data_IF_802651121672
#
_entry.id   IF_802651121672
#
_cell.length_a   1.000
_cell.length_b   1.000
_cell.length_c   1.000
_cell.angle_alpha   90.00
_cell.angle_beta   90.00
_cell.angle_gamma   90.00
#
_symmetry.space_group_name_H-M   'P 1'
#
loop_
_entity.id
_entity.type
_entity.pdbx_description
1 polymer ?
#
# COMPACT_ATOMS: atom_id res chain seq x y z
N UNK A 1 0.55 -7.91 -22.06
CA UNK A 1 -0.46 -7.61 -22.86
C UNK A 1 -1.55 -7.45 -21.52
N UNK A 2 -2.27 -5.64 -21.42
CA UNK A 2 -3.39 -5.70 -20.21
C UNK A 2 -4.38 -6.34 -20.34
N UNK A 3 -4.20 -7.13 -19.57
CA UNK A 3 -5.39 -8.04 -18.97
C UNK A 3 -6.63 -7.56 -18.43
N UNK A 4 -6.73 -6.50 -18.19
CA UNK A 4 -8.04 -5.53 -18.13
C UNK A 4 -8.55 -4.62 -19.03
N UNK A 5 -9.70 -4.46 -18.91
CA UNK A 5 -10.55 -3.56 -20.08
C UNK A 5 -11.13 -2.79 -19.63
N UNK A 6 -11.35 -1.39 -19.80
CA UNK A 6 -11.77 -0.08 -19.48
C UNK A 6 -13.42 -0.09 -19.95
N UNK A 7 -14.07 0.14 -19.22
CA UNK A 7 -15.31 0.19 -19.90
C UNK A 7 -15.48 1.15 -21.06
N UNK A 8 -14.74 2.45 -20.78
CA UNK A 8 -14.59 3.45 -21.33
C UNK A 8 -14.20 2.94 -23.12
N UNK A 9 -13.02 2.39 -22.94
CA UNK A 9 -12.31 1.83 -24.16
C UNK A 9 -13.02 0.14 -24.61
N UNK A 10 -13.91 0.11 -24.29
CA UNK A 10 -14.94 -1.53 -24.55
C UNK A 10 -14.18 -1.74 -25.91
N UNK A 11 -15.60 -0.92 -27.07
CA UNK A 11 -15.31 -0.71 -28.21
C UNK A 11 -13.92 -0.99 -28.63
N UNK A 12 -12.85 -0.23 -28.63
CA UNK A 12 -11.36 -0.48 -29.20
C UNK A 12 -10.55 -1.57 -28.29
N UNK A 13 -10.78 -2.43 -27.22
CA UNK A 13 -10.03 -2.81 -27.01
C UNK A 13 -10.77 -4.59 -26.88
N UNK A 14 -12.43 -4.59 -27.07
CA UNK A 14 -12.90 -6.25 -27.35
C UNK A 14 -13.71 -5.46 -28.77
N UNK A 15 -13.13 -5.17 -29.94
CA UNK A 15 -13.96 -5.61 -31.10
C UNK A 15 -15.06 -6.31 -31.67
N UNK A 16 -16.23 -5.93 -31.79
CA UNK A 16 -17.23 -7.45 -32.29
C UNK A 16 -17.68 -7.64 -30.70
N UNK A 17 -17.43 -7.57 -29.62
CA UNK A 17 -18.04 -7.92 -28.55
C UNK A 17 -19.19 -6.61 -28.42
N UNK A 18 -20.88 -7.46 -28.01
CA UNK A 18 -21.35 -6.49 -27.42
C UNK A 18 -21.20 -6.33 -25.66
N UNK A 19 -21.67 -5.01 -25.74
CA UNK A 19 -20.71 -4.44 -24.24
C UNK A 19 -21.77 -4.63 -23.29
N UNK A 20 -23.39 -4.81 -23.33
CA UNK A 20 -23.99 -5.79 -22.54
C UNK A 20 -23.45 -7.00 -21.61
N UNK A 21 -22.07 -7.93 -22.36
CA UNK A 21 -21.51 -8.65 -21.62
C UNK A 21 -21.20 -8.08 -20.78
N UNK A 22 -20.45 -6.81 -20.18
CA UNK A 22 -19.66 -6.32 -18.70
C UNK A 22 -20.69 -6.56 -17.88
N UNK A 23 -22.18 -6.37 -18.01
CA UNK A 23 -22.99 -7.01 -16.37
C UNK A 23 -23.38 -8.39 -15.97
N UNK A 24 -22.56 -9.34 -17.08
CA UNK A 24 -22.60 -10.92 -16.76
C UNK A 24 -21.34 -11.33 -16.26
N UNK A 25 -20.46 -10.13 -15.98
CA UNK A 25 -19.33 -10.76 -15.48
C UNK A 25 -18.56 -9.26 -14.35
N UNK A 26 -18.00 -10.07 -13.67
CA UNK A 26 -17.38 -9.30 -12.50
C UNK A 26 -16.64 -8.00 -12.96
N UNK A 27 -16.48 -7.40 -12.26
CA UNK A 27 -15.21 -6.06 -12.76
C UNK A 27 -14.76 -5.66 -11.16
N UNK A 28 -13.70 -4.86 -11.67
CA UNK A 28 -13.00 -4.17 -10.17
C UNK A 28 -13.16 -2.48 -11.06
N UNK A 29 -12.68 -1.81 -9.69
CA UNK A 29 -12.39 -0.22 -9.83
C UNK A 29 -11.18 0.48 -9.54
N UNK A 30 -10.13 -0.93 -9.44
CA UNK A 30 -8.60 -0.89 -9.50
C UNK A 30 -8.25 -1.24 -10.74
N UNK A 31 -7.70 -0.04 -11.61
CA UNK A 31 -7.01 0.19 -13.34
C UNK A 31 -5.59 -0.85 -13.29
N UNK A 32 -5.19 -0.72 -14.24
CA UNK A 32 -4.09 -1.27 -14.72
C UNK A 32 -2.72 -0.12 -14.13
N UNK A 33 -3.07 0.97 -13.94
CA UNK A 33 -2.15 1.73 -13.69
C UNK A 33 -1.73 2.40 -12.20
N UNK A 34 -0.54 2.29 -11.69
CA UNK A 34 -0.29 2.66 -10.47
C UNK A 34 -0.44 4.00 -9.90
N UNK A 35 -1.61 4.67 -10.46
CA UNK A 35 -2.07 5.79 -9.65
C UNK A 35 -4.14 5.90 -9.50
N UNK A 36 -4.18 4.34 -9.43
CA UNK A 36 -5.15 4.05 -8.41
C UNK A 36 -6.32 4.16 -8.73
N UNK A 37 -7.15 3.26 -7.97
CA UNK A 37 -8.85 3.50 -7.86
C UNK A 37 -9.41 4.48 -8.01
N UNK A 38 -10.19 4.47 -9.19
CA UNK A 38 -11.06 5.15 -9.50
C UNK A 38 -12.76 4.75 -9.26
N UNK A 39 -13.52 5.16 -8.25
CA UNK A 39 -14.38 4.52 -8.04
C UNK A 39 -15.41 4.93 -8.98
N UNK A 40 -15.95 5.70 -10.26
CA UNK A 40 -16.27 5.94 -11.01
C UNK A 40 -15.95 5.10 -12.61
N UNK A 41 -14.79 4.06 -12.22
CA UNK A 41 -14.24 3.43 -13.23
C UNK A 41 -14.76 2.07 -13.33
N UNK A 42 -14.85 1.56 -14.17
CA UNK A 42 -15.24 -0.37 -14.32
C UNK A 42 -14.31 -1.03 -14.98
N UNK A 43 -13.39 -1.94 -14.66
CA UNK A 43 -12.33 -2.24 -15.20
C UNK A 43 -12.63 -4.00 -15.22
N UNK A 44 -12.38 -4.69 -16.71
CA UNK A 44 -12.87 -6.00 -16.74
C UNK A 44 -12.01 -6.88 -16.91
N UNK A 45 -11.51 -8.26 -16.86
CA UNK A 45 -11.18 -8.70 -17.20
C UNK A 45 -11.70 -9.29 -18.75
N UNK A 46 -10.33 -9.16 -19.57
CA UNK A 46 -10.27 -9.19 -20.53
C UNK A 46 -10.74 -10.68 -21.20
N UNK A 47 -10.12 -12.17 -20.38
CA UNK A 47 -10.59 -13.30 -20.65
C UNK A 47 -12.00 -13.28 -20.59
N UNK A 48 -12.16 -12.65 -19.55
CA UNK A 48 -13.93 -13.32 -18.83
C UNK A 48 -15.09 -12.78 -20.16
N UNK A 49 -14.59 -11.39 -20.60
CA UNK A 49 -15.57 -10.94 -21.38
C UNK A 49 -15.57 -11.66 -22.59
N UNK A 50 -14.38 -12.47 -23.26
CA UNK A 50 -14.00 -13.17 -24.44
C UNK A 50 -15.01 -14.50 -23.79
N UNK A 51 -14.72 -15.15 -22.93
CA UNK A 51 -15.18 -16.17 -22.70
C UNK A 51 -17.11 -16.15 -22.34
N UNK A 52 -17.24 -14.81 -21.72
CA UNK A 52 -18.75 -15.13 -21.90
C UNK A 52 -19.42 -15.20 -23.11
N UNK A 53 -18.89 -14.05 -24.21
CA UNK A 53 -19.06 -13.85 -25.48
C UNK A 53 -19.44 -15.55 -26.16
N UNK A 54 -18.31 -15.76 -26.06
CA UNK A 54 -18.22 -17.16 -26.82
C UNK A 54 -19.48 -18.28 -25.88
N UNK A 55 -19.72 -18.63 -24.49
CA UNK A 55 -20.93 -19.20 -23.84
C UNK A 55 -22.31 -18.45 -24.38
N UNK A 56 -21.92 -17.31 -24.49
CA UNK A 56 -23.74 -16.41 -25.18
C UNK A 56 -23.90 -17.37 -26.61
N UNK A 57 -22.71 -17.30 -27.48
CA UNK A 57 -22.62 -17.81 -28.70
C UNK A 57 -23.05 -19.24 -28.56
N UNK A 58 -22.51 -20.07 -28.10
CA UNK A 58 -22.78 -21.47 -27.69
C UNK A 58 -23.97 -21.38 -27.66
N UNK A 59 -24.66 -21.22 -26.55
CA UNK A 59 -26.01 -21.12 -25.81
C UNK A 59 -27.19 -20.80 -26.93
N UNK A 60 -26.95 -20.11 -27.70
CA UNK A 60 -27.72 -19.41 -28.68
C UNK A 60 -27.85 -21.15 -29.91
N UNK A 61 -26.84 -21.25 -29.99
CA UNK A 61 -26.69 -22.27 -30.70
C UNK A 61 -27.65 -23.57 -30.58
N UNK A 62 -26.97 -24.24 -29.28
CA UNK A 62 -27.86 -25.60 -28.86
C UNK A 62 -29.12 -24.92 -28.27
N UNK A 63 -29.68 -23.99 -27.17
CA UNK A 63 -30.61 -23.84 -26.83
C UNK A 63 -31.54 -22.74 -27.32
N UNK A 64 -31.18 -21.78 -28.24
CA UNK A 64 -31.70 -20.43 -28.55
C UNK A 64 -31.95 -19.32 -28.05
N UNK A 65 -33.12 -18.52 -28.20
CA UNK A 65 -33.11 -17.21 -27.25
C UNK A 65 -33.45 -17.48 -26.13
N UNK A 66 -34.28 -18.57 -25.52
CA UNK A 66 -34.50 -18.60 -24.33
C UNK A 66 -33.50 -18.89 -23.41
N UNK A 67 -32.72 -20.54 -23.92
CA UNK A 67 -31.52 -20.56 -23.09
C UNK A 67 -30.77 -19.23 -23.17
N UNK A 68 -30.42 -18.36 -23.58
CA UNK A 68 -29.68 -17.11 -23.76
C UNK A 68 -30.68 -16.29 -22.49
N UNK A 69 -31.74 -16.31 -22.97
CA UNK A 69 -32.20 -15.13 -21.58
C UNK A 69 -32.08 -15.72 -20.37
N UNK A 70 -32.74 -17.26 -20.22
CA UNK A 70 -32.82 -17.30 -18.86
C UNK A 70 -30.87 -17.44 -18.32
N UNK A 71 -29.77 -17.40 -18.98
CA UNK A 71 -28.71 -17.65 -18.36
C UNK A 71 -28.34 -16.17 -18.02
N UNK A 72 -28.77 -15.03 -19.42
CA UNK A 72 -28.50 -14.00 -18.78
C UNK A 72 -28.81 -13.11 -17.46
N UNK A 73 -30.27 -13.58 -17.37
CA UNK A 73 -30.97 -13.77 -15.58
C UNK A 73 -30.50 -14.11 -14.25
N UNK A 74 -30.02 -15.78 -14.81
CA UNK A 74 -29.28 -16.12 -13.51
C UNK A 74 -27.85 -14.98 -13.39
N UNK A 75 -27.17 -15.41 -14.11
CA UNK A 75 -25.71 -14.52 -14.40
C UNK A 75 -25.67 -13.21 -14.06
N UNK A 76 -26.80 -12.52 -14.31
CA UNK A 76 -26.89 -11.10 -13.67
C UNK A 76 -27.30 -11.11 -12.50
N UNK A 77 -28.17 -11.71 -11.46
CA UNK A 77 -28.29 -12.12 -10.53
C UNK A 77 -26.81 -12.50 -9.85
N UNK A 78 -26.32 -13.50 -10.27
CA UNK A 78 -24.91 -14.11 -9.52
C UNK A 78 -23.74 -12.78 -9.55
N UNK A 79 -23.90 -11.85 -10.72
CA UNK A 79 -23.19 -11.29 -10.50
C UNK A 79 -23.18 -9.82 -9.60
N UNK A 80 -24.39 -9.56 -9.39
CA UNK A 80 -24.90 -8.26 -8.58
C UNK A 80 -25.02 -8.57 -7.07
N UNK A 81 -25.48 -9.51 -6.94
CA UNK A 81 -24.86 -10.80 -5.51
C UNK A 81 -23.28 -10.38 -4.96
N UNK A 82 -22.58 -10.98 -6.35
CA UNK A 82 -20.72 -10.62 -5.77
C UNK A 82 -20.11 -9.34 -5.31
N UNK A 83 -20.68 -8.19 -6.62
CA UNK A 83 -20.80 -7.15 -6.64
C UNK A 83 -21.27 -5.74 -5.65
N UNK A 84 -22.49 -6.74 -5.00
CA UNK A 84 -22.70 -5.91 -3.58
C UNK A 84 -21.92 -5.67 -2.21
N UNK A 85 -21.12 -6.68 -2.25
CA UNK A 85 -19.77 -7.03 -1.36
C UNK A 85 -18.53 -5.97 -1.21
N UNK A 86 -18.51 -5.34 -2.61
CA UNK A 86 -17.36 -4.65 -3.44
C UNK A 86 -17.37 -3.66 -2.80
N UNK A 87 -18.32 -2.89 -1.74
CA UNK A 87 -17.71 -1.74 -1.13
C UNK A 87 -17.33 -2.08 0.10
N UNK A 88 -17.87 -2.63 1.10
CA UNK A 88 -17.20 -3.44 2.35
C UNK A 88 -16.14 -4.07 1.87
N UNK A 89 -15.57 -4.76 0.87
CA UNK A 89 -14.23 -5.02 0.90
C UNK A 89 -12.85 -3.89 0.41
N UNK A 90 -13.55 -2.59 0.03
CA UNK A 90 -13.33 -1.72 -0.84
C UNK A 90 -12.67 -0.83 0.51
N UNK A 91 -13.46 -0.68 1.74
CA UNK A 91 -13.43 -0.01 2.94
C UNK A 91 -12.99 -0.98 3.66
N UNK A 92 -12.80 -2.18 3.90
CA UNK A 92 -11.97 -3.02 4.64
C UNK A 92 -10.37 -2.67 3.72
N UNK A 93 -10.23 -2.86 2.67
CA UNK A 93 -8.90 -2.49 2.01
C UNK A 93 -7.88 -0.92 2.35
N UNK A 94 -8.85 -0.05 2.43
CA UNK A 94 -8.44 1.48 2.60
C UNK A 94 -8.14 1.35 4.56
N UNK A 95 -9.38 0.64 5.25
CA UNK A 95 -8.45 0.66 6.67
C UNK A 95 -7.59 -0.31 7.08
N UNK A 96 -7.36 -1.53 6.25
CA UNK A 96 -6.06 -2.15 6.35
C UNK A 96 -4.81 -1.11 5.90
N UNK A 97 -4.69 -0.16 4.79
CA UNK A 97 -3.58 0.50 4.16
C UNK A 97 -4.06 1.59 5.27
N UNK A 98 -4.68 1.66 6.10
CA UNK A 98 -4.07 3.05 7.00
C UNK A 98 -3.80 2.52 8.24
N UNK A 99 -4.17 1.54 9.21
CA UNK A 99 -3.74 0.54 10.17
C UNK A 99 -2.23 0.19 9.44
N UNK A 100 -1.56 -0.32 8.24
CA UNK A 100 -0.42 -0.37 8.21
C UNK A 100 0.34 0.53 8.24
N UNK A 101 0.04 1.93 7.94
CA UNK A 101 0.64 3.01 7.57
C UNK A 101 1.06 3.35 9.57
N UNK A 102 -0.11 3.54 9.89
CA UNK A 102 -0.15 3.47 11.68
C UNK A 102 0.86 2.87 12.45
N UNK A 103 0.64 1.58 12.11
CA UNK A 103 1.70 0.47 12.88
C UNK A 103 3.09 0.84 12.30
N UNK A 104 3.43 0.82 10.95
CA UNK A 104 4.74 1.46 10.37
C UNK A 104 5.51 2.67 11.49
N UNK A 105 3.98 3.73 11.44
CA UNK A 105 5.09 5.10 12.34
C UNK A 105 4.99 4.46 13.80
N UNK A 106 3.86 3.69 14.29
CA UNK A 106 4.18 3.04 15.87
C UNK A 106 5.53 2.34 15.79
N UNK A 107 6.15 1.07 15.04
CA UNK A 107 7.41 0.52 14.94
C UNK A 107 8.65 1.48 14.54
N UNK A 108 8.50 2.71 14.36
CA UNK A 108 9.89 4.06 13.72
C UNK A 108 9.52 4.60 15.38
N UNK A 109 8.38 4.71 15.50
CA UNK A 109 8.24 5.34 17.03
C UNK A 109 9.19 4.68 18.18
N UNK A 110 8.69 3.52 18.20
CA UNK A 110 9.28 2.42 19.34
C UNK A 110 10.97 2.52 18.94
N UNK A 111 11.01 1.87 17.94
CA UNK A 111 12.29 1.83 17.71
C UNK A 111 13.36 3.09 17.81
N UNK A 112 13.07 4.20 17.61
CA UNK A 112 13.40 5.15 17.88
C UNK A 112 13.75 5.39 19.49
N UNK A 113 12.85 5.29 20.43
CA UNK A 113 12.88 5.30 21.84
C UNK A 113 14.03 4.07 22.36
N UNK A 114 13.76 3.29 21.36
CA UNK A 114 14.89 2.07 22.03
C UNK A 114 16.55 2.58 21.66
N UNK A 115 16.48 3.53 20.81
CA UNK A 115 17.74 3.90 20.27
C UNK A 115 18.49 4.58 21.25
N UNK A 116 17.29 5.71 21.57
CA UNK A 116 17.83 6.85 22.31
C UNK A 116 18.16 6.45 23.76
N UNK A 117 17.44 5.19 24.17
CA UNK A 117 17.36 4.71 25.88
C UNK A 117 18.99 3.78 25.75
N UNK A 118 19.20 3.23 24.51
CA UNK A 118 20.60 2.62 24.31
C UNK A 118 22.24 3.37 24.44
N UNK A 119 21.78 4.47 23.57
CA UNK A 119 22.74 5.76 23.59
C UNK A 119 23.23 6.25 24.67
N UNK A 120 21.49 6.46 25.63
CA UNK A 120 21.54 6.92 27.18
C UNK A 120 22.47 6.09 27.87
N UNK A 121 22.09 4.92 27.88
CA UNK A 121 22.82 4.10 28.61
C UNK A 121 24.22 3.47 28.12
N UNK A 122 24.86 3.72 27.15
CA UNK A 122 25.88 4.30 26.63
C UNK A 122 26.70 4.96 27.08
N UNK A 123 26.47 6.16 27.80
CA UNK A 123 26.68 7.48 28.63
C UNK A 123 26.69 8.30 27.79
N UNK A 124 25.61 8.46 26.65
CA UNK A 124 25.43 10.32 25.48
C UNK A 124 24.54 10.57 26.47
N UNK A 125 24.71 12.04 26.37
CA UNK A 125 23.48 12.49 27.10
C UNK A 125 22.36 12.68 26.03
N UNK A 126 21.00 13.32 26.34
CA UNK A 126 19.90 13.59 24.87
C UNK A 126 20.37 14.91 23.84
N UNK A 127 21.52 15.25 24.74
CA UNK A 127 21.94 16.98 23.97
C UNK A 127 23.05 15.88 23.14
N UNK A 128 24.04 15.38 23.49
CA UNK A 128 24.87 14.35 22.45
C UNK A 128 24.06 13.91 21.14
N UNK A 129 22.92 13.87 21.10
CA UNK A 129 21.52 13.09 20.06
C UNK A 129 21.55 13.71 19.13
N UNK A 130 21.64 14.06 17.74
CA UNK A 130 21.40 14.75 17.02
C UNK A 130 19.95 15.12 16.74
N UNK A 131 19.29 15.95 16.47
CA UNK A 131 18.04 16.07 16.13
C UNK A 131 17.35 15.70 14.62
N UNK A 132 18.51 15.32 14.00
CA UNK A 132 17.74 15.09 12.87
C UNK A 132 18.01 13.29 12.57
N UNK A 133 18.78 12.47 13.63
CA UNK A 133 19.08 11.33 13.49
C UNK A 133 17.63 10.84 13.14
N UNK A 134 16.24 11.13 13.13
CA UNK A 134 15.28 10.72 13.07
C UNK A 134 14.89 10.17 11.58
N UNK A 135 15.93 10.90 10.59
CA UNK A 135 15.42 10.52 9.31
C UNK A 135 16.27 9.03 8.72
N UNK A 136 17.59 9.23 9.53
CA UNK A 136 18.31 8.09 8.82
C UNK A 136 17.88 6.96 8.78
N UNK A 137 17.89 5.97 7.58
CA UNK A 137 17.53 4.74 6.85
C UNK A 137 17.46 3.74 8.04
N UNK A 138 18.35 3.61 8.81
CA UNK A 138 18.36 2.52 9.99
C UNK A 138 17.46 3.20 11.42
N UNK A 139 16.84 3.95 11.10
CA UNK A 139 15.80 4.24 12.25
C UNK A 139 14.66 3.97 11.59
N UNK A 140 14.68 3.84 10.51
CA UNK A 140 13.14 3.51 9.35
C UNK A 140 13.08 1.89 9.77
N UNK A 141 13.52 0.86 10.26
CA UNK A 141 13.00 -0.08 9.87
C UNK A 141 11.25 -0.38 10.85
N UNK A 142 11.10 -1.29 10.30
CA UNK A 142 9.75 -1.81 11.11
C UNK A 142 9.95 -2.66 11.82
N UNK A 143 11.56 -3.34 11.84
CA UNK A 143 12.00 -4.22 12.59
C UNK A 143 12.16 -3.98 14.13
N UNK A 144 12.43 -5.17 15.02
CA UNK A 144 13.03 -4.39 16.25
C UNK A 144 14.44 -4.44 16.64
N UNK A 145 14.90 -3.66 17.02
CA UNK A 145 16.46 -3.36 17.31
C UNK A 145 17.44 -4.46 18.24
N UNK A 146 17.68 -5.54 16.84
CA UNK A 146 18.59 -6.89 17.72
C UNK A 146 19.62 -6.31 18.13
N UNK A 147 20.04 -6.79 18.95
CA UNK A 147 21.64 -6.63 19.46
C UNK A 147 22.47 -6.67 18.24
N UNK A 148 22.49 -7.19 17.24
CA UNK A 148 23.63 -7.15 16.17
C UNK A 148 23.07 -5.95 15.44
N UNK A 149 22.04 -5.35 15.04
CA UNK A 149 21.24 -4.40 14.26
C UNK A 149 21.56 -3.24 15.23
N UNK A 150 22.09 -3.50 16.52
CA UNK A 150 22.25 -1.93 17.67
C UNK A 150 23.82 -2.18 17.40
N UNK A 151 24.60 -3.07 17.12
CA UNK A 151 26.40 -2.67 17.21
C UNK A 151 26.52 -2.19 16.09
N UNK A 152 25.78 -2.18 14.84
CA UNK A 152 26.26 -2.07 13.25
C UNK A 152 25.15 -0.61 13.28
N UNK A 153 24.67 -0.34 13.96
CA UNK A 153 23.88 1.41 13.73
C UNK A 153 24.61 2.06 14.88
N UNK A 154 24.99 1.57 15.94
CA UNK A 154 26.06 2.47 17.16
C UNK A 154 27.85 2.42 16.33
N UNK A 155 27.94 1.89 15.49
CA UNK A 155 29.17 2.05 14.40
C UNK A 155 29.15 3.25 13.94
N UNK A 156 27.75 3.07 13.32
CA UNK A 156 28.21 4.30 12.27
C UNK A 156 27.91 5.77 12.93
N UNK A 157 27.01 6.11 14.44
CA UNK A 157 26.69 6.95 14.83
C UNK A 157 28.23 7.38 15.83
N UNK A 158 28.68 6.56 16.19
CA UNK A 158 29.83 6.82 17.20
C UNK A 158 30.66 8.14 17.19
N UNK A 159 31.10 8.36 15.49
CA UNK A 159 31.48 9.22 15.14
C UNK A 159 31.12 11.17 15.41
N UNK A 160 29.48 11.19 14.97
CA UNK A 160 28.73 12.01 15.24
C UNK A 160 28.49 12.08 16.53
N UNK A 161 28.28 11.56 17.02
CA UNK A 161 27.78 11.43 18.94
C UNK A 161 29.20 12.00 20.03
N UNK A 162 30.20 11.42 19.17
CA UNK A 162 31.46 11.83 19.93
C UNK A 162 31.77 13.97 20.03
N UNK A 163 31.50 14.07 18.33
CA UNK A 163 31.73 15.48 17.82
C UNK A 163 30.53 16.29 18.77
N UNK A 164 29.58 15.64 18.45
CA UNK A 164 28.60 16.33 19.22
C UNK A 164 28.94 16.73 20.80
N UNK A 165 29.41 15.42 21.54
CA UNK A 165 29.38 15.85 22.86
C UNK A 165 30.67 16.72 22.97
N UNK A 166 31.76 16.60 22.06
CA UNK A 166 32.56 17.39 22.34
C UNK A 166 32.64 19.06 21.86
N UNK A 167 31.63 19.07 20.99
CA UNK A 167 31.12 20.28 20.90
C UNK A 167 30.15 21.07 21.73
N UNK A 168 29.35 20.29 22.96
CA UNK A 168 28.72 20.40 23.58
C UNK A 168 30.00 20.98 25.05
N UNK A 169 30.41 20.17 25.41
CA UNK A 169 31.64 20.26 26.36
C UNK A 169 32.23 21.63 26.42
N UNK A 170 32.47 21.78 24.99
CA UNK A 170 33.85 23.16 24.70
C UNK A 170 32.57 24.33 25.08
N UNK A 171 30.97 24.22 24.27
CA UNK A 171 30.20 25.43 25.13
C UNK A 171 30.06 25.78 25.88
N UNK A 172 29.91 24.44 27.04
CA UNK A 172 29.59 24.37 28.27
C UNK A 172 30.95 24.95 28.79
N UNK A 173 32.39 25.11 28.61
CA UNK A 173 33.10 25.71 29.28
C UNK A 173 33.48 27.05 28.58
N UNK A 174 33.34 27.34 27.86
CA UNK A 174 33.11 28.73 26.92
C UNK A 174 32.59 29.65 28.21
N UNK A 175 30.95 29.24 28.31
CA UNK A 175 29.89 29.85 28.91
C UNK A 175 29.99 29.69 30.50
N UNK A 176 31.25 29.14 30.52
CA UNK A 176 31.91 29.32 32.66
C UNK A 176 32.55 29.66 32.69
N UNK A 177 33.69 30.38 31.63
CA UNK A 177 35.23 31.30 31.62
C UNK A 177 34.46 32.55 31.39
N UNK A 178 33.54 33.09 30.32
CA UNK A 178 32.81 34.44 30.54
C UNK A 178 31.66 35.21 31.57
N UNK A 179 32.07 36.02 32.34
CA UNK A 179 31.23 36.22 33.39
C UNK A 179 30.12 36.84 33.21
N UNK A 180 28.81 36.56 33.65
CA UNK A 180 27.74 37.14 33.66
C UNK A 180 27.84 38.72 32.95
#
# INVERSE_FOLDING_TARGET
MARLVWERRFKSQCPGVDISIADLVGYTRIGASTRGYNSQSRFFWKPDLLDMHRRLKELRTTGGSEAVRNFRLSRHELVQKAMTQLPELEKWTEAWEERKRDDRYDAHVKRRKDVEARLIASGYDKLDIPQGFVFDWSCKSEHELTETAWKRLFSKLQNELDANRTKRLEDEKNKRILPQ
#
